data_IF_067059426063
#
_entry.id   IF_067059426063
#
_cell.length_a   1.000
_cell.length_b   1.000
_cell.length_c   1.000
_cell.angle_alpha   90.00
_cell.angle_beta   90.00
_cell.angle_gamma   90.00
#
_symmetry.space_group_name_H-M   'P 1'
#
loop_
_entity.id
_entity.type
_entity.pdbx_description
1 polymer ?
#
# COMPACT_ATOMS: atom_id res chain seq x y z
N UNK A 1 12.36 20.57 13.25
CA UNK A 1 11.63 19.33 13.56
C UNK A 1 10.40 18.44 13.25
N UNK A 2 10.72 17.54 12.78
CA UNK A 2 9.53 16.64 12.44
C UNK A 2 10.00 14.87 11.49
N UNK A 3 10.37 14.06 12.40
CA UNK A 3 10.31 12.64 12.12
C UNK A 3 11.14 12.43 11.08
N UNK A 4 12.86 12.11 11.41
CA UNK A 4 13.39 10.43 10.78
C UNK A 4 12.40 9.01 10.83
N UNK A 5 11.70 8.74 9.50
CA UNK A 5 11.35 7.68 9.66
C UNK A 5 11.42 6.79 8.77
N UNK A 6 12.71 6.36 9.90
CA UNK A 6 13.59 4.81 9.03
C UNK A 6 13.19 3.89 10.17
N UNK A 7 12.41 2.79 9.60
CA UNK A 7 11.91 1.72 10.14
C UNK A 7 10.91 0.91 9.48
N UNK A 8 11.47 0.53 8.56
CA UNK A 8 11.54 -1.18 7.81
C UNK A 8 11.83 -0.70 6.05
N UNK A 9 13.37 -0.95 6.11
CA UNK A 9 14.33 -0.27 5.01
C UNK A 9 13.51 -1.44 3.56
N UNK A 10 12.70 -0.61 2.96
CA UNK A 10 12.52 -1.52 1.36
C UNK A 10 13.86 -1.87 1.04
N UNK A 11 14.21 -2.50 1.14
CA UNK A 11 16.34 -2.45 0.27
C UNK A 11 15.76 -2.06 -0.95
N UNK A 12 16.27 -2.01 -1.49
CA UNK A 12 16.58 -1.64 -3.40
C UNK A 12 16.22 -3.14 -4.13
N UNK A 13 16.88 -4.13 -3.34
CA UNK A 13 16.81 -5.61 -3.88
C UNK A 13 15.32 -6.23 -3.70
N UNK A 14 14.62 -5.94 -2.78
CA UNK A 14 13.28 -6.56 -2.55
C UNK A 14 12.44 -5.82 -3.46
N UNK A 15 13.15 -4.54 -4.03
CA UNK A 15 11.83 -3.58 -4.62
C UNK A 15 12.18 -4.04 -6.01
N UNK A 16 13.55 -4.78 -6.53
CA UNK A 16 14.00 -5.32 -8.00
C UNK A 16 13.49 -6.74 -8.14
N UNK A 17 13.34 -7.23 -6.77
CA UNK A 17 12.48 -8.53 -6.84
C UNK A 17 10.85 -8.78 -7.12
N UNK A 18 10.40 -7.67 -6.19
CA UNK A 18 8.68 -7.17 -6.65
C UNK A 18 8.83 -7.14 -7.86
N UNK A 19 9.10 -6.35 -8.10
CA UNK A 19 8.88 -5.37 -10.12
C UNK A 19 9.26 -6.80 -10.84
N UNK A 20 10.57 -7.44 -10.51
CA UNK A 20 10.51 -8.70 -11.66
C UNK A 20 9.00 -9.72 -11.08
N UNK A 21 8.62 -10.15 -10.16
CA UNK A 21 7.92 -11.13 -9.83
C UNK A 21 6.73 -10.74 -10.22
N UNK A 22 6.33 -9.68 -10.52
CA UNK A 22 4.92 -8.46 -10.36
C UNK A 22 5.37 -8.19 -12.14
N UNK A 23 6.04 -8.57 -12.36
CA UNK A 23 6.25 -7.66 -14.29
C UNK A 23 5.55 -6.51 -14.40
N UNK A 24 6.29 -5.49 -13.09
CA UNK A 24 5.97 -4.50 -12.78
C UNK A 24 6.83 -3.54 -13.73
N UNK A 25 6.38 -2.70 -14.41
CA UNK A 25 6.94 -1.71 -15.41
C UNK A 25 6.20 -0.02 -14.99
N UNK A 26 7.32 0.76 -14.67
CA UNK A 26 6.68 2.12 -14.08
C UNK A 26 7.31 2.99 -15.52
N UNK A 27 6.58 4.22 -16.07
CA UNK A 27 6.78 5.09 -17.02
C UNK A 27 7.70 6.14 -16.32
N UNK A 28 7.60 6.12 -15.01
CA UNK A 28 8.12 7.39 -14.73
C UNK A 28 9.05 7.05 -13.64
N UNK A 29 10.44 7.90 -13.40
CA UNK A 29 11.32 7.70 -12.13
C UNK A 29 10.37 8.24 -10.75
N UNK A 30 9.45 9.28 -10.92
CA UNK A 30 8.60 10.09 -10.10
C UNK A 30 7.76 8.73 -9.85
N UNK A 31 6.56 7.82 -10.59
CA UNK A 31 5.96 7.22 -10.68
C UNK A 31 6.45 6.24 -9.65
N UNK A 32 7.76 5.27 -10.02
CA UNK A 32 8.23 4.57 -9.46
C UNK A 32 8.47 5.08 -8.06
N UNK A 33 9.09 6.49 -7.67
CA UNK A 33 9.25 6.23 -6.01
C UNK A 33 7.84 6.62 -5.42
N UNK A 34 7.12 6.78 -6.11
CA UNK A 34 5.47 7.06 -5.24
C UNK A 34 4.94 5.63 -5.46
N UNK A 35 5.30 4.78 -5.94
CA UNK A 35 5.21 3.24 -6.38
C UNK A 35 5.65 2.70 -4.81
N UNK A 36 6.77 3.42 -4.67
CA UNK A 36 7.89 2.57 -3.44
C UNK A 36 7.63 3.02 -2.34
N UNK A 37 7.40 4.22 -2.19
CA UNK A 37 6.67 4.89 -1.13
C UNK A 37 5.38 4.33 -0.09
N UNK A 38 4.04 3.56 -1.38
CA UNK A 38 3.36 2.93 -1.43
C UNK A 38 3.18 1.50 -0.47
N UNK A 39 4.52 0.87 -0.94
CA UNK A 39 4.86 -0.66 -0.95
C UNK A 39 5.63 -0.39 0.65
N UNK A 40 5.74 0.63 1.13
CA UNK A 40 6.77 0.72 2.26
C UNK A 40 5.67 0.58 3.19
N UNK A 41 4.56 2.16 2.65
CA UNK A 41 3.61 2.21 3.69
C UNK A 41 2.67 0.62 3.87
N UNK A 42 2.14 0.32 3.10
CA UNK A 42 1.59 -1.32 2.50
C UNK A 42 2.30 -2.48 3.68
N UNK A 43 3.58 -1.90 3.43
CA UNK A 43 4.14 -3.44 3.82
C UNK A 43 4.68 -3.02 5.88
N UNK A 44 4.30 -1.79 6.04
CA UNK A 44 4.27 -1.72 7.48
C UNK A 44 3.11 -1.97 7.91
N UNK A 45 1.65 -1.36 7.06
CA UNK A 45 0.23 -2.14 7.50
C UNK A 45 -0.11 -3.49 7.74
N UNK A 46 0.88 -3.80 6.66
CA UNK A 46 0.86 -5.60 6.78
C UNK A 46 1.61 -5.99 8.16
N UNK A 47 2.73 -6.03 8.47
CA UNK A 47 3.20 -6.11 9.87
C UNK A 47 2.56 -5.62 10.78
N UNK A 48 1.72 -4.17 10.79
CA UNK A 48 1.07 -3.86 12.08
C UNK A 48 -0.58 -4.79 12.41
N UNK A 49 -1.16 -5.09 11.44
CA UNK A 49 -2.29 -5.98 11.07
C UNK A 49 -1.72 -7.61 11.46
N UNK A 50 -0.37 -8.17 11.21
CA UNK A 50 0.30 -9.20 11.40
C UNK A 50 0.84 -9.48 13.14
N UNK A 51 0.88 -8.44 13.50
CA UNK A 51 0.85 -8.35 15.14
C UNK A 51 0.12 -8.26 15.62
N UNK A 52 -1.25 -7.88 15.11
CA UNK A 52 -2.89 -7.80 15.96
C UNK A 52 -3.21 -9.45 16.11
N UNK A 53 -2.91 -9.75 14.03
CA UNK A 53 -3.34 -11.44 14.56
C UNK A 53 -2.39 -12.19 15.47
N UNK A 54 -1.17 -12.45 15.87
CA UNK A 54 -0.53 -12.66 16.34
C UNK A 54 -1.32 -12.74 17.88
N UNK A 55 -1.53 -11.43 18.51
CA UNK A 55 -2.42 -11.12 19.74
C UNK A 55 -3.77 -11.71 19.67
N UNK A 56 -4.45 -12.34 18.63
CA UNK A 56 -6.13 -12.74 18.30
C UNK A 56 -6.52 -11.75 18.08
N UNK A 57 -6.58 -10.54 18.22
CA UNK A 57 -7.54 -9.63 17.77
C UNK A 57 -8.03 -9.48 16.15
N UNK A 58 -6.92 -9.75 14.56
CA UNK A 58 -7.51 -9.85 13.68
C UNK A 58 -7.64 -11.82 13.55
N UNK A 59 -8.56 -11.84 12.00
CA UNK A 59 -8.38 -13.61 12.13
C UNK A 59 -7.83 -14.20 10.95
N UNK A 60 -7.26 -12.86 10.19
CA UNK A 60 -6.60 -13.29 8.65
C UNK A 60 -5.02 -12.52 8.89
N UNK A 61 -4.15 -13.01 8.26
CA UNK A 61 -2.95 -12.22 8.23
C UNK A 61 -2.75 -11.54 6.71
N UNK A 62 -2.22 -10.30 6.69
CA UNK A 62 -1.91 -9.63 5.35
C UNK A 62 -0.65 -10.62 4.49
N UNK A 63 0.15 -10.03 3.39
CA UNK A 63 0.87 -10.30 3.27
C UNK A 63 1.22 -9.64 1.78
N UNK A 64 2.41 -9.26 1.24
CA UNK A 64 2.98 -8.45 0.52
C UNK A 64 2.12 -9.23 -0.89
N UNK A 65 1.88 -8.19 -2.26
CA UNK A 65 1.04 -9.16 -3.19
C UNK A 65 0.86 -7.97 -4.03
N UNK A 66 0.58 -8.11 -5.37
CA UNK A 66 0.77 -6.95 -6.34
C UNK A 66 0.00 -6.07 -6.46
N UNK A 67 -0.77 -5.86 -5.44
CA UNK A 67 -1.21 -4.42 -5.00
C UNK A 67 -0.64 -3.58 -4.24
N UNK A 68 0.36 -4.32 -3.66
CA UNK A 68 1.15 -3.72 -2.49
C UNK A 68 2.46 -2.36 -3.27
N UNK A 69 1.84 -2.12 -4.47
CA UNK A 69 2.36 -1.00 -4.72
C UNK A 69 0.98 0.14 -5.04
N UNK A 70 0.23 -0.20 -4.53
CA UNK A 70 -0.79 0.20 -5.23
C UNK A 70 -1.65 0.84 -3.77
N UNK A 71 -2.46 2.06 -3.79
CA UNK A 71 -3.06 2.39 -2.50
C UNK A 71 -4.29 1.64 -2.36
N UNK A 72 -4.96 1.71 -1.02
CA UNK A 72 -6.32 1.29 -0.94
C UNK A 72 -7.52 2.25 -1.76
N UNK A 73 -6.92 3.54 -1.69
CA UNK A 73 -7.51 4.67 -2.34
C UNK A 73 -8.10 4.43 -4.33
N UNK A 74 -6.80 3.92 -4.69
CA UNK A 74 -6.48 3.73 -5.69
C UNK A 74 -7.49 2.28 -6.31
N UNK A 75 -7.21 0.91 -5.16
CA UNK A 75 -7.93 -0.23 -5.22
C UNK A 75 -9.60 -0.02 -5.56
N UNK A 76 -10.21 1.08 -4.25
CA UNK A 76 -11.17 1.52 -4.34
C UNK A 76 -11.99 2.19 -5.52
N UNK A 77 -10.73 2.74 -6.29
CA UNK A 77 -11.12 3.23 -8.10
C UNK A 77 -11.73 2.20 -8.99
N UNK A 78 -10.71 0.82 -8.69
CA UNK A 78 -10.75 -0.16 -9.64
C UNK A 78 -12.01 -0.85 -9.62
N UNK A 79 -12.50 -1.15 -7.78
CA UNK A 79 -13.64 -2.10 -7.43
C UNK A 79 -14.63 -1.23 -7.93
N UNK A 80 -14.80 -0.21 -9.07
CA UNK A 80 -15.88 0.10 -9.69
C UNK A 80 -17.35 0.42 -8.44
N UNK A 81 -16.77 0.71 -7.32
CA UNK A 81 -17.48 1.26 -6.28
C UNK A 81 -17.50 2.92 -5.95
N UNK A 82 -19.09 2.92 -7.29
CA UNK A 82 -18.90 4.70 -7.25
C UNK A 82 -20.08 4.67 -6.09
N UNK A 83 -19.34 5.07 -4.22
CA UNK A 83 -19.93 5.85 -3.79
C UNK A 83 -20.74 7.26 -4.03
N UNK A 84 -21.96 7.15 -4.16
CA UNK A 84 -22.93 7.71 -4.63
C UNK A 84 -22.77 9.18 -3.68
N UNK A 85 -22.05 10.17 -3.56
CA UNK A 85 -21.67 11.52 -3.22
C UNK A 85 -23.10 12.47 -4.05
N UNK A 86 -24.11 11.89 -3.25
CA UNK A 86 -25.49 12.76 -3.84
C UNK A 86 -25.67 14.05 -2.70
N UNK A 87 -24.86 14.89 -2.95
CA UNK A 87 -25.16 16.27 -2.10
C UNK A 87 -26.62 16.41 -0.62
N UNK A 88 -25.60 16.39 -0.04
CA UNK A 88 -25.92 17.73 1.15
C UNK A 88 -26.09 19.02 0.20
N UNK A 89 -26.99 19.00 0.09
CA UNK A 89 -27.25 20.58 -0.47
C UNK A 89 -28.99 21.18 0.46
N UNK A 90 -28.23 21.98 1.34
CA UNK A 90 -29.06 22.34 2.11
C UNK A 90 -29.93 23.30 1.52
N UNK A 91 -31.28 23.33 1.83
CA UNK A 91 -32.54 24.53 2.35
C UNK A 91 -33.27 23.98 3.51
#
# INVERSE_FOLDING_TARGET
MASAKNDEVVTDEEWEDFKKKFEKSYKDADDEKKHRDIYMENKKSIAEHNAKYEKGEETYTKGINQFSDMTEEECQQYTGFVADKKKKKKR
#
